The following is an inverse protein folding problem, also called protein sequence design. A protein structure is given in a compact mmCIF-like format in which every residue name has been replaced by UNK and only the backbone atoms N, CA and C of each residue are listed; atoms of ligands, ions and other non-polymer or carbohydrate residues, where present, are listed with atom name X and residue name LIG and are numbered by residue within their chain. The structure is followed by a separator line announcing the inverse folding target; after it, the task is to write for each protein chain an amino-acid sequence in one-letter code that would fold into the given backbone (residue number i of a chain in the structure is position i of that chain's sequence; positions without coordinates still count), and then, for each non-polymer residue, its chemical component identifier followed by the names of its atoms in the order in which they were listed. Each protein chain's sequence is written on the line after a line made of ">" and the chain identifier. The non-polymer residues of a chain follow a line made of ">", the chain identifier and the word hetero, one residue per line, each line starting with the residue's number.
data_IF_378890040207
#
_entry.id   IF_378890040207
#
_cell.length_a   1.000
_cell.length_b   1.000
_cell.length_c   1.000
_cell.angle_alpha   90.00
_cell.angle_beta   90.00
_cell.angle_gamma   90.00
#
_symmetry.space_group_name_H-M   'P 1'
#
loop_
_entity.id
_entity.type
_entity.pdbx_description
1 polymer ?
#
# COMPACT_ATOMS: atom_id res chain seq x y z
N UNK A 1 -9.23 51.88 -35.29
CA UNK A 1 -10.11 52.94 -34.31
C UNK A 1 -9.53 52.82 -33.18
N UNK A 2 -8.72 53.74 -32.91
CA UNK A 2 -8.13 54.59 -31.49
C UNK A 2 -8.75 53.82 -30.28
N UNK A 3 -7.94 53.89 -29.00
CA UNK A 3 -7.50 54.82 -28.25
C UNK A 3 -6.48 54.10 -27.16
N UNK A 4 -5.38 54.11 -27.17
CA UNK A 4 -4.38 54.29 -25.60
C UNK A 4 -4.48 55.60 -25.28
N UNK A 5 -3.82 55.36 -23.49
CA UNK A 5 -3.54 55.92 -22.90
C UNK A 5 -3.51 56.30 -21.41
N UNK A 6 -3.04 55.85 -20.15
CA UNK A 6 -2.09 56.40 -19.72
C UNK A 6 -2.42 57.70 -18.55
N UNK A 7 -2.19 57.63 -17.05
CA UNK A 7 -0.83 57.46 -16.17
C UNK A 7 -1.83 58.00 -14.96
N UNK A 8 -0.92 57.61 -13.83
CA UNK A 8 -0.05 58.32 -12.34
C UNK A 8 -1.55 59.01 -11.53
N UNK A 9 -0.69 58.57 -10.24
CA UNK A 9 -0.72 59.88 -9.40
C UNK A 9 -1.22 60.13 -7.84
N UNK A 10 0.37 59.23 -6.82
CA UNK A 10 0.49 59.86 -5.73
C UNK A 10 -0.25 60.11 -4.65
N UNK A 11 0.62 59.37 -2.82
CA UNK A 11 0.85 60.16 -2.02
C UNK A 11 0.03 60.03 -0.90
N UNK A 12 0.30 59.67 0.83
CA UNK A 12 0.29 60.03 1.59
C UNK A 12 0.30 61.32 2.29
N UNK A 13 -0.54 61.77 3.55
CA UNK A 13 0.40 61.80 4.47
C UNK A 13 -0.21 61.32 5.92
N UNK A 14 0.60 61.14 7.24
CA UNK A 14 0.27 60.81 8.31
C UNK A 14 0.08 62.34 9.35
N UNK A 15 -1.12 61.71 10.54
CA UNK A 15 -0.74 62.64 11.78
C UNK A 15 -2.21 61.55 12.94
N UNK A 16 -2.49 62.07 14.01
CA UNK A 16 -1.29 62.54 14.81
C UNK A 16 -2.08 61.86 15.97
N UNK A 17 -1.03 61.67 17.28
CA UNK A 17 -1.23 60.75 18.65
C UNK A 17 -2.36 60.98 19.03
N UNK A 18 -2.72 60.70 20.69
CA UNK A 18 -3.52 61.46 21.74
C UNK A 18 -3.67 60.35 22.72
N UNK A 19 -2.82 60.86 23.87
CA UNK A 19 -3.33 59.50 25.10
C UNK A 19 -4.30 60.39 26.26
N UNK A 20 -5.12 59.20 26.95
CA UNK A 20 -6.05 60.19 27.91
C UNK A 20 -6.16 58.74 28.72
N UNK A 21 -5.51 59.00 30.11
CA UNK A 21 -6.21 58.07 31.07
C UNK A 21 -6.89 58.56 32.06
N UNK A 22 -8.04 58.07 32.55
CA UNK A 22 -9.04 58.43 33.09
C UNK A 22 -9.71 56.85 34.79
N UNK A 23 -8.82 57.21 35.59
CA UNK A 23 -9.48 56.10 36.50
C UNK A 23 -11.20 56.51 37.10
N UNK A 24 -12.14 55.97 37.18
CA UNK A 24 -13.29 55.91 37.76
C UNK A 24 -14.54 55.11 38.00
N UNK A 25 -14.01 54.32 39.30
CA UNK A 25 -14.89 53.50 40.42
C UNK A 25 -16.43 53.66 39.91
N UNK A 26 -17.31 53.46 39.75
CA UNK A 26 -18.76 52.74 39.82
C UNK A 26 -19.52 51.53 40.11
N UNK A 27 -19.83 51.12 40.87
CA UNK A 27 -20.40 50.16 41.40
C UNK A 27 -21.76 50.00 41.17
N UNK A 28 -22.34 49.05 40.11
CA UNK A 28 -23.66 48.56 39.80
C UNK A 28 -23.66 47.28 40.11
N UNK A 29 -24.52 46.34 40.89
CA UNK A 29 -24.82 45.62 40.61
C UNK A 29 -25.74 44.62 39.74
N UNK A 30 -25.01 43.72 38.30
CA UNK A 30 -25.29 43.07 37.39
C UNK A 30 -25.34 41.76 37.95
N UNK A 31 -27.28 42.02 38.12
CA UNK A 31 -27.93 40.67 38.21
C UNK A 31 -26.93 39.08 37.51
N UNK A 32 -26.00 38.53 37.76
CA UNK A 32 -25.75 37.08 36.78
C UNK A 32 -26.51 36.68 36.62
N UNK A 33 -27.18 36.73 35.52
CA UNK A 33 -28.04 35.67 34.82
C UNK A 33 -27.08 34.35 34.52
N UNK A 34 -27.10 33.27 35.39
CA UNK A 34 -26.69 32.22 34.73
C UNK A 34 -26.93 31.34 33.41
N UNK A 35 -25.75 30.90 32.90
CA UNK A 35 -25.37 30.65 31.57
C UNK A 35 -26.53 29.65 30.99
N UNK A 36 -27.48 29.84 30.10
CA UNK A 36 -28.29 28.86 30.05
C UNK A 36 -27.99 27.11 29.82
N UNK A 37 -28.41 26.43 30.69
CA UNK A 37 -27.79 25.04 29.94
C UNK A 37 -27.58 24.78 28.75
N UNK A 38 -26.44 24.25 28.37
CA UNK A 38 -26.14 23.75 27.34
C UNK A 38 -27.07 23.33 26.59
N UNK A 39 -28.04 23.27 25.53
CA UNK A 39 -28.47 22.49 25.04
C UNK A 39 -28.36 20.77 24.94
N UNK A 40 -29.35 20.10 26.04
CA UNK A 40 -29.11 18.73 26.12
C UNK A 40 -29.07 17.86 24.64
N UNK A 41 -27.80 17.72 24.47
CA UNK A 41 -27.14 16.75 23.39
C UNK A 41 -28.13 15.79 23.72
N UNK A 42 -29.08 15.34 23.12
CA UNK A 42 -29.90 14.17 23.15
C UNK A 42 -28.73 13.11 22.08
N UNK A 43 -28.39 12.50 23.02
CA UNK A 43 -27.58 11.57 22.93
C UNK A 43 -28.87 10.26 22.49
N UNK A 44 -29.39 10.60 20.99
CA UNK A 44 -30.25 9.45 21.07
C UNK A 44 -28.98 8.21 20.95
N UNK A 45 -29.92 7.05 21.41
CA UNK A 45 -28.95 6.03 21.66
C UNK A 45 -28.66 5.32 20.19
N UNK A 46 -27.43 4.47 19.96
CA UNK A 46 -27.29 4.46 18.76
C UNK A 46 -27.85 2.97 17.94
N UNK A 47 -28.54 3.82 16.46
CA UNK A 47 -29.75 2.77 16.02
C UNK A 47 -28.55 1.31 16.00
N UNK A 48 -29.21 0.28 16.33
CA UNK A 48 -29.11 -0.76 16.16
C UNK A 48 -29.83 -1.93 14.55
N UNK A 49 -28.92 -2.18 14.02
CA UNK A 49 -29.29 -2.99 12.52
C UNK A 49 -29.54 -4.47 13.17
N UNK A 50 -30.97 -4.48 11.96
CA UNK A 50 -31.68 -5.77 12.09
C UNK A 50 -31.18 -6.64 11.06
N UNK A 51 -30.75 -6.44 10.39
CA UNK A 51 -30.99 -7.16 9.15
C UNK A 51 -29.32 -8.29 8.98
N UNK A 52 -30.60 -9.17 9.15
CA UNK A 52 -29.69 -10.86 9.03
C UNK A 52 -28.90 -11.36 8.06
N UNK A 53 -29.26 -10.41 7.15
CA UNK A 53 -28.39 -11.08 5.69
C UNK A 53 -27.40 -9.90 5.17
N UNK A 54 -26.50 -10.41 4.45
CA UNK A 54 -25.52 -9.50 3.70
C UNK A 54 -25.85 -8.79 2.62
N UNK A 55 -26.82 -8.55 2.12
CA UNK A 55 -28.18 -7.72 1.48
C UNK A 55 -29.22 -7.59 1.92
N UNK A 56 -29.50 -6.57 2.67
CA UNK A 56 -31.36 -6.17 2.67
C UNK A 56 -32.00 -6.76 2.21
N UNK A 57 -33.43 -7.71 2.53
CA UNK A 57 -34.28 -8.55 1.48
C UNK A 57 -34.44 -7.67 0.13
N UNK A 58 -35.02 -6.16 0.79
CA UNK A 58 -35.99 -5.49 0.12
C UNK A 58 -34.61 -4.52 -1.22
N UNK A 59 -33.50 -4.70 -0.77
CA UNK A 59 -32.51 -4.06 -1.78
C UNK A 59 -32.06 -5.27 -2.47
N UNK A 60 -31.98 -6.22 -2.25
CA UNK A 60 -31.80 -7.54 -2.80
C UNK A 60 -32.33 -7.34 -3.93
N UNK A 61 -34.23 -7.66 -3.52
CA UNK A 61 -35.46 -8.25 -4.53
C UNK A 61 -35.37 -6.50 -5.97
N UNK A 62 -35.36 -5.61 -4.87
CA UNK A 62 -34.96 -4.63 -5.83
C UNK A 62 -33.88 -4.45 -7.38
N UNK A 63 -32.78 -4.74 -6.73
CA UNK A 63 -31.61 -5.33 -8.03
C UNK A 63 -31.77 -6.39 -8.96
N UNK A 64 -32.18 -7.40 -8.13
CA UNK A 64 -32.63 -8.98 -8.88
C UNK A 64 -33.73 -8.18 -9.98
N UNK A 65 -34.98 -7.08 -9.59
CA UNK A 65 -36.03 -6.91 -10.32
C UNK A 65 -35.15 -6.09 -11.73
N UNK A 66 -34.00 -4.97 -11.17
CA UNK A 66 -33.79 -4.08 -11.93
C UNK A 66 -33.08 -4.52 -12.69
N UNK A 67 -32.31 -5.73 -12.74
CA UNK A 67 -30.96 -6.43 -13.43
C UNK A 67 -30.05 -5.64 -12.74
N UNK A 68 -29.72 -5.00 -11.78
CA UNK A 68 -28.80 -4.31 -10.97
C UNK A 68 -27.64 -5.57 -10.14
N UNK A 69 -27.63 -6.40 -9.90
CA UNK A 69 -26.85 -7.72 -9.23
C UNK A 69 -25.93 -8.09 -10.19
N UNK A 70 -24.71 -7.43 -9.17
CA UNK A 70 -23.28 -8.54 -10.23
C UNK A 70 -23.09 -9.62 -10.45
N UNK A 71 -22.23 -10.04 -11.26
CA UNK A 71 -22.22 -11.25 -11.29
C UNK A 71 -21.14 -11.87 -10.47
N UNK A 72 -20.86 -11.24 -9.34
CA UNK A 72 -20.20 -11.66 -8.50
C UNK A 72 -21.53 -12.03 -7.22
N UNK A 73 -22.78 -11.80 -7.61
CA UNK A 73 -23.71 -12.12 -6.29
C UNK A 73 -25.11 -12.51 -7.22
N UNK A 74 -24.65 -13.29 -7.95
CA UNK A 74 -25.71 -14.70 -8.82
C UNK A 74 -25.28 -16.01 -9.04
N UNK A 75 -25.80 -16.94 -7.72
CA UNK A 75 -25.58 -18.45 -8.14
C UNK A 75 -24.94 -18.64 -9.49
N UNK A 76 -24.33 -19.48 -9.84
CA UNK A 76 -24.37 -20.00 -10.97
C UNK A 76 -24.51 -21.93 -10.93
N UNK A 77 -24.63 -23.01 -11.38
CA UNK A 77 -24.70 -24.01 -11.21
C UNK A 77 -22.63 -24.63 -11.24
N UNK A 78 -22.17 -23.59 -11.75
CA UNK A 78 -20.61 -23.96 -11.76
C UNK A 78 -20.48 -23.82 -9.93
N UNK A 79 -19.70 -25.03 -9.74
CA UNK A 79 -19.01 -24.83 -8.66
C UNK A 79 -18.33 -23.74 -7.41
N UNK A 80 -17.39 -22.67 -8.08
CA UNK A 80 -17.53 -21.83 -8.02
C UNK A 80 -17.72 -20.26 -7.53
N UNK A 81 -18.67 -20.84 -8.14
CA UNK A 81 -20.50 -19.58 -8.01
C UNK A 81 -21.31 -20.29 -7.07
N UNK A 82 -21.60 -21.21 -6.71
CA UNK A 82 -23.30 -21.83 -6.09
C UNK A 82 -22.88 -20.90 -4.67
N UNK A 83 -22.07 -20.92 -3.80
CA UNK A 83 -22.25 -19.91 -2.41
C UNK A 83 -22.22 -18.31 -3.00
N UNK A 84 -22.40 -17.86 -4.09
CA UNK A 84 -22.77 -16.08 -4.21
C UNK A 84 -23.82 -15.48 -4.08
N UNK A 85 -23.68 -14.95 -3.17
CA UNK A 85 -24.91 -13.94 -2.89
C UNK A 85 -24.92 -12.38 -2.83
N UNK A 86 -26.17 -12.00 -2.42
CA UNK A 86 -26.35 -10.46 -2.57
C UNK A 86 -25.48 -9.90 -1.50
N UNK A 87 -24.47 -8.80 -1.81
CA UNK A 87 -24.18 -7.66 -0.82
C UNK A 87 -24.95 -6.20 -0.75
N UNK A 88 -24.98 -5.81 0.27
CA UNK A 88 -25.36 -4.72 0.06
C UNK A 88 -24.76 -3.60 -0.83
N UNK A 89 -24.65 -2.88 -1.25
CA UNK A 89 -24.45 -1.99 -2.05
C UNK A 89 -23.67 -0.42 -1.35
N UNK A 90 -22.88 0.00 -1.41
CA UNK A 90 -22.41 1.30 -0.64
C UNK A 90 -23.59 2.42 -1.48
N UNK A 91 -23.85 3.23 -0.18
CA UNK A 91 -25.22 4.54 -1.08
C UNK A 91 -24.37 5.31 -0.44
N UNK A 92 -23.99 6.74 -1.09
CA UNK A 92 -23.68 7.90 -0.99
C UNK A 92 -25.11 8.77 -0.21
N UNK A 93 -24.34 9.20 0.79
CA UNK A 93 -25.07 10.03 1.29
C UNK A 93 -26.10 10.73 0.56
N UNK A 94 -27.37 10.73 0.04
CA UNK A 94 -28.09 12.03 -0.67
C UNK A 94 -28.41 12.97 0.68
N UNK A 95 -28.62 14.13 0.46
CA UNK A 95 -29.01 15.33 1.09
C UNK A 95 -30.11 14.89 1.42
N UNK A 96 -30.69 14.91 3.03
CA UNK A 96 -32.28 14.83 3.71
C UNK A 96 -32.19 13.39 4.09
N UNK A 97 -31.84 11.92 3.98
CA UNK A 97 -32.21 10.99 4.64
C UNK A 97 -31.53 10.78 5.82
N UNK A 98 -31.97 11.79 6.54
CA UNK A 98 -31.46 11.89 8.42
C UNK A 98 -32.20 10.42 9.20
N UNK A 99 -32.79 9.71 8.37
CA UNK A 99 -33.60 7.85 9.25
C UNK A 99 -33.29 7.13 8.79
N UNK A 100 -32.08 6.35 9.02
CA UNK A 100 -32.37 4.90 8.13
C UNK A 100 -32.93 3.97 9.16
N UNK A 101 -33.59 3.35 8.65
CA UNK A 101 -34.58 1.53 9.06
C UNK A 101 -33.10 0.70 9.34
N UNK A 102 -33.33 0.34 10.42
CA UNK A 102 -32.77 -0.32 11.12
C UNK A 102 -32.81 -1.73 10.30
N UNK A 103 -33.90 -2.20 10.37
CA UNK A 103 -33.80 -3.23 9.19
C UNK A 103 -32.71 -3.12 7.95
N UNK A 104 -32.99 -2.21 7.36
CA UNK A 104 -31.68 -1.89 6.44
C UNK A 104 -29.74 -1.97 6.73
N UNK A 105 -29.93 -1.85 8.02
CA UNK A 105 -28.55 -2.00 8.76
C UNK A 105 -28.14 -3.16 8.94
N UNK A 106 -26.97 -4.09 8.88
CA UNK A 106 -26.17 -5.02 9.38
C UNK A 106 -25.82 -5.01 10.70
N UNK A 107 -25.93 -5.91 11.56
CA UNK A 107 -25.89 -5.70 13.02
C UNK A 107 -24.17 -6.35 13.03
N UNK A 108 -23.23 -6.16 14.20
CA UNK A 108 -21.70 -6.31 14.05
C UNK A 108 -21.50 -7.78 13.33
N UNK A 109 -22.17 -9.01 13.73
CA UNK A 109 -21.63 -10.27 13.33
C UNK A 109 -22.19 -10.38 11.91
N UNK A 110 -22.99 -9.61 11.28
CA UNK A 110 -23.42 -9.66 10.02
C UNK A 110 -22.33 -9.06 9.12
N UNK A 111 -21.70 -8.11 9.86
CA UNK A 111 -20.82 -7.17 8.93
C UNK A 111 -19.51 -7.62 8.71
N UNK A 112 -18.76 -8.72 9.43
CA UNK A 112 -17.83 -9.53 9.93
C UNK A 112 -17.85 -10.73 8.74
N UNK A 113 -18.91 -11.43 9.17
CA UNK A 113 -19.82 -12.86 7.96
C UNK A 113 -19.86 -11.94 6.51
N UNK A 114 -20.06 -10.88 6.32
CA UNK A 114 -19.95 -9.46 4.44
C UNK A 114 -18.76 -10.01 4.31
N UNK A 115 -17.71 -9.46 5.31
CA UNK A 115 -16.45 -9.14 4.64
C UNK A 115 -15.95 -10.44 4.58
N UNK A 116 -15.96 -12.03 5.56
CA UNK A 116 -15.63 -13.10 5.29
C UNK A 116 -16.30 -13.68 3.96
N UNK A 117 -16.97 -13.43 3.85
CA UNK A 117 -17.77 -13.97 2.39
C UNK A 117 -17.17 -13.05 1.28
N UNK A 118 -16.87 -11.50 1.11
CA UNK A 118 -16.18 -11.13 0.32
C UNK A 118 -14.61 -11.45 -0.28
N UNK A 119 -14.11 -11.78 1.30
CA UNK A 119 -12.52 -12.15 0.93
C UNK A 119 -12.36 -13.59 0.65
N UNK A 120 -13.50 -14.80 1.17
CA UNK A 120 -13.39 -16.03 0.93
C UNK A 120 -13.62 -16.47 -0.10
N UNK A 121 -14.95 -16.45 -0.79
CA UNK A 121 -16.00 -16.35 -1.75
C UNK A 121 -15.70 -15.66 -3.29
N UNK A 122 -15.83 -13.92 -3.27
CA UNK A 122 -15.84 -12.94 -4.11
C UNK A 122 -14.35 -12.68 -4.76
N UNK A 123 -13.50 -12.42 -3.65
CA UNK A 123 -12.14 -12.24 -3.79
C UNK A 123 -11.21 -13.00 -4.64
N UNK A 124 -11.06 -14.46 -4.22
CA UNK A 124 -10.19 -15.39 -4.65
C UNK A 124 -10.96 -15.75 -6.45
N UNK A 125 -11.41 -14.94 -7.24
CA UNK A 125 -12.64 -14.98 -8.47
C UNK A 125 -11.11 -15.60 -9.61
N UNK A 126 -11.52 -16.42 -10.17
CA UNK A 126 -10.32 -16.81 -11.68
C UNK A 126 -10.07 -15.51 -12.11
N UNK A 127 -8.69 -15.67 -12.31
CA UNK A 127 -8.02 -14.43 -13.39
C UNK A 127 -7.94 -13.07 -12.60
N UNK A 128 -8.35 -12.76 -11.14
CA UNK A 128 -8.86 -11.51 -10.38
C UNK A 128 -7.15 -11.06 -10.15
N UNK A 129 -6.01 -11.79 -10.37
CA UNK A 129 -4.83 -11.82 -9.43
C UNK A 129 -5.09 -11.73 -8.10
N UNK A 130 -6.01 -12.13 -7.71
CA UNK A 130 -6.24 -12.35 -5.85
C UNK A 130 -6.72 -13.93 -5.69
N UNK A 131 -6.78 -14.82 -6.54
CA UNK A 131 -7.07 -15.93 -6.48
C UNK A 131 -5.76 -16.90 -6.43
N UNK A 132 -5.32 -17.93 -6.47
CA UNK A 132 -4.18 -18.87 -5.82
C UNK A 132 -3.39 -18.18 -6.45
N UNK A 133 -1.78 -18.44 -6.10
CA UNK A 133 -0.40 -18.04 -6.07
C UNK A 133 0.23 -18.39 -7.74
N UNK A 134 0.07 -20.06 -7.73
CA UNK A 134 0.31 -20.51 -8.90
C UNK A 134 -0.88 -19.98 -10.25
N UNK A 135 -1.75 -19.23 -9.94
CA UNK A 135 -2.38 -18.86 -11.30
C UNK A 135 -1.96 -17.83 -11.63
N UNK A 136 -1.53 -16.60 -11.07
CA UNK A 136 -1.63 -15.58 -10.75
C UNK A 136 -0.88 -14.78 -11.90
N UNK A 137 -0.28 -15.60 -12.34
CA UNK A 137 0.30 -14.99 -13.73
C UNK A 137 -0.48 -15.32 -15.00
N UNK A 138 -1.68 -15.79 -14.65
CA UNK A 138 -3.01 -15.54 -16.01
C UNK A 138 -4.04 -14.27 -15.70
N UNK A 139 -3.83 -13.65 -14.36
CA UNK A 139 -4.37 -12.68 -14.20
C UNK A 139 -4.74 -11.80 -15.56
N UNK A 140 -6.35 -10.54 -15.19
CA UNK A 140 -6.49 -9.80 -16.42
C UNK A 140 -6.76 -8.79 -15.99
N UNK A 141 -5.99 -7.72 -16.45
CA UNK A 141 -6.17 -6.27 -15.92
C UNK A 141 -7.65 -5.87 -15.62
N UNK A 142 -9.09 -6.52 -16.82
CA UNK A 142 -10.15 -6.25 -16.69
C UNK A 142 -11.06 -6.97 -15.23
N UNK A 143 -10.55 -8.37 -15.21
CA UNK A 143 -11.14 -9.10 -13.92
C UNK A 143 -10.17 -8.57 -12.29
N UNK A 144 -9.12 -8.28 -12.62
CA UNK A 144 -8.40 -7.33 -11.48
C UNK A 144 -9.05 -6.43 -11.40
N UNK A 145 -9.64 -5.40 -11.71
CA UNK A 145 -10.11 -4.19 -11.77
C UNK A 145 -11.95 -4.42 -11.52
N UNK A 146 -12.89 -5.43 -12.03
CA UNK A 146 -13.87 -5.54 -11.98
C UNK A 146 -14.26 -5.87 -10.37
N UNK A 147 -13.39 -6.81 -9.80
CA UNK A 147 -13.67 -7.68 -8.14
C UNK A 147 -13.17 -6.24 -7.41
N UNK A 148 -11.64 -5.91 -7.79
CA UNK A 148 -11.45 -4.52 -7.05
C UNK A 148 -12.59 -3.82 -6.34
N UNK A 149 -13.12 -3.13 -7.66
CA UNK A 149 -14.09 -2.11 -7.62
C UNK A 149 -15.32 -3.13 -6.91
N UNK A 150 -15.57 -3.86 -7.26
CA UNK A 150 -16.56 -4.47 -6.44
C UNK A 150 -16.49 -4.69 -4.93
N UNK A 151 -15.40 -5.50 -4.75
CA UNK A 151 -14.72 -5.44 -3.18
C UNK A 151 -15.09 -4.15 -2.08
N UNK A 152 -14.18 -3.29 -2.95
CA UNK A 152 -14.02 -1.93 -2.77
C UNK A 152 -15.26 -1.07 -2.13
N UNK A 153 -16.83 -0.92 -3.11
CA UNK A 153 -17.86 -0.73 -2.73
C UNK A 153 -18.59 -1.36 -1.68
N UNK A 154 -18.21 -2.82 -1.33
CA UNK A 154 -19.23 -3.18 -0.92
C UNK A 154 -18.36 -3.52 0.54
N UNK A 155 -17.20 -3.10 0.84
CA UNK A 155 -16.75 -3.27 1.78
C UNK A 155 -17.16 -1.47 2.28
N UNK A 156 -17.04 -0.84 1.73
CA UNK A 156 -17.28 0.93 1.78
C UNK A 156 -18.57 0.52 2.47
N UNK A 157 -19.82 0.08 2.04
CA UNK A 157 -20.97 -0.35 2.87
C UNK A 157 -21.23 -0.59 4.42
N UNK A 158 -20.11 -1.86 4.39
CA UNK A 158 -19.79 -2.51 5.46
C UNK A 158 -19.19 -1.17 6.27
N UNK A 159 -18.13 -0.41 6.07
CA UNK A 159 -18.21 0.70 7.14
C UNK A 159 -19.17 1.82 7.01
N UNK A 160 -19.87 2.23 6.01
CA UNK A 160 -21.34 3.02 6.43
C UNK A 160 -22.06 2.26 7.28
N UNK A 161 -22.33 1.32 7.24
CA UNK A 161 -22.93 0.79 8.61
C UNK A 161 -22.97 0.35 9.75
N UNK A 162 -21.46 0.35 10.30
CA UNK A 162 -20.74 0.58 11.19
C UNK A 162 -20.85 2.28 11.69
N UNK A 163 -20.74 3.21 11.09
CA UNK A 163 -20.83 4.70 10.83
C UNK A 163 -22.56 4.67 11.87
N UNK A 164 -23.15 3.96 10.86
CA UNK A 164 -24.57 4.61 11.38
C UNK A 164 -24.61 3.96 12.79
N UNK A 165 -24.45 2.97 12.85
CA UNK A 165 -24.54 2.09 14.08
C UNK A 165 -23.55 2.66 15.55
N UNK A 166 -22.61 3.60 15.26
CA UNK A 166 -21.71 3.93 15.95
C UNK A 166 -20.80 2.51 17.02
N UNK A 167 -20.43 1.42 15.86
CA UNK A 167 -19.92 0.48 16.28
C UNK A 167 -18.71 1.03 16.49
N UNK A 168 -18.10 0.90 17.75
CA UNK A 168 -16.27 1.13 18.03
C UNK A 168 -15.55 -0.22 18.91
N UNK A 169 -16.54 -1.27 18.52
CA UNK A 169 -15.65 -2.46 19.13
C UNK A 169 -15.05 -3.73 18.37
N UNK A 170 -14.49 -4.25 18.74
CA UNK A 170 -13.46 -5.50 17.74
C UNK A 170 -13.80 -5.66 16.44
N UNK A 171 -15.50 -5.97 16.36
CA UNK A 171 -15.85 -6.08 14.97
C UNK A 171 -15.55 -4.87 14.28
N UNK A 172 -14.90 -3.49 14.93
CA UNK A 172 -14.48 -2.48 13.80
C UNK A 172 -12.86 -2.51 13.80
N UNK A 173 -12.60 -2.86 14.55
CA UNK A 173 -11.36 -2.91 14.53
C UNK A 173 -11.08 -4.23 13.55
N UNK A 174 -11.68 -5.41 13.36
CA UNK A 174 -11.03 -6.69 12.45
C UNK A 174 -11.44 -6.20 11.10
N UNK A 175 -12.42 -5.34 11.13
CA UNK A 175 -12.99 -4.78 9.55
C UNK A 175 -11.94 -4.14 8.95
N UNK A 176 -11.66 -3.12 10.08
CA UNK A 176 -10.36 -2.13 8.95
C UNK A 176 -9.17 -2.62 9.05
N UNK A 177 -8.71 -3.35 9.84
CA UNK A 177 -6.99 -4.41 9.46
C UNK A 177 -7.36 -4.74 8.75
N UNK A 178 -8.90 -5.97 8.18
CA UNK A 178 -9.05 -6.43 7.04
C UNK A 178 -9.02 -5.62 5.43
N UNK A 179 -8.90 -4.21 6.16
CA UNK A 179 -9.00 -3.48 4.93
C UNK A 179 -7.91 -3.23 4.48
N UNK A 180 -7.17 -2.52 5.28
CA UNK A 180 -5.55 -2.37 5.11
C UNK A 180 -4.73 -2.62 5.03
N UNK A 181 -4.71 -4.49 4.99
CA UNK A 181 -4.17 -5.21 4.35
C UNK A 181 -4.75 -5.40 2.64
N UNK A 182 -6.39 -5.16 2.89
CA UNK A 182 -6.79 -5.84 1.51
C UNK A 182 -5.91 -4.39 0.33
N UNK A 183 -6.37 -2.80 1.00
CA UNK A 183 -5.77 -2.42 -0.15
C UNK A 183 -4.16 -2.31 -0.35
N UNK A 184 -3.23 -2.55 1.08
CA UNK A 184 -1.71 -2.69 0.79
C UNK A 184 -1.68 -3.46 -0.70
N UNK A 185 -2.20 -4.79 -0.48
CA UNK A 185 -2.19 -6.04 -1.54
C UNK A 185 -2.80 -5.48 -2.77
N UNK A 186 -4.12 -4.67 -2.74
CA UNK A 186 -4.55 -4.43 -4.25
C UNK A 186 -3.51 -3.33 -4.91
N UNK A 187 -2.93 -2.60 -4.40
CA UNK A 187 -1.99 -1.71 -4.42
C UNK A 187 -0.85 -2.31 -4.81
N UNK A 188 -0.21 -3.03 -4.55
CA UNK A 188 0.75 -4.10 -4.77
C UNK A 188 0.08 -4.74 -6.59
N UNK A 189 -1.03 -5.02 -6.08
CA UNK A 189 -1.35 -5.76 -7.12
C UNK A 189 -1.62 -4.98 -8.54
N UNK A 190 -1.95 -4.01 -8.36
CA UNK A 190 -1.86 -2.82 -9.39
C UNK A 190 -0.76 -2.31 -10.24
N UNK A 191 0.37 -2.74 -9.48
CA UNK A 191 1.72 -2.83 -10.31
C UNK A 191 2.30 -3.90 -11.34
N UNK A 192 1.69 -4.94 -10.88
CA UNK A 192 1.80 -6.12 -11.69
C UNK A 192 1.34 -6.21 -12.84
N UNK A 193 -0.51 -6.60 -12.44
CA UNK A 193 -1.48 -6.47 -13.30
C UNK A 193 -1.75 -5.40 -14.43
N UNK A 194 -1.92 -3.82 -13.83
CA UNK A 194 -1.89 -3.21 -14.63
C UNK A 194 -0.93 -2.34 -15.51
N UNK A 195 -0.33 -2.96 -16.20
CA UNK A 195 1.13 -2.56 -17.08
C UNK A 195 0.38 -1.90 -18.17
N UNK A 196 0.68 -0.89 -18.02
CA UNK A 196 0.51 -0.05 -19.66
C UNK A 196 -1.76 0.34 -19.66
N UNK A 197 -2.18 -0.10 -18.95
CA UNK A 197 -3.50 0.28 -19.16
C UNK A 197 -4.07 1.16 -17.40
N UNK A 198 -3.37 2.01 -17.51
CA UNK A 198 -3.62 3.14 -16.48
C UNK A 198 -4.46 4.63 -17.31
N UNK A 199 -5.60 4.24 -18.05
CA UNK A 199 -6.50 5.35 -17.64
C UNK A 199 -7.10 5.37 -16.36
N UNK A 200 -6.67 6.90 -16.03
CA UNK A 200 -7.62 7.30 -14.71
C UNK A 200 -8.82 6.86 -14.27
N UNK A 201 -9.73 6.51 -15.43
CA UNK A 201 -11.08 6.02 -15.51
C UNK A 201 -11.49 4.74 -14.91
N UNK A 202 -10.38 4.02 -14.57
CA UNK A 202 -10.05 2.52 -14.66
C UNK A 202 -9.31 1.93 -13.07
N UNK A 203 -8.56 2.73 -12.93
CA UNK A 203 -7.65 2.85 -11.51
C UNK A 203 -7.16 4.08 -11.02
N UNK A 204 -7.27 4.01 -9.52
CA UNK A 204 -6.50 5.60 -9.21
C UNK A 204 -5.88 5.53 -7.93
N UNK A 205 -4.53 4.66 -8.03
CA UNK A 205 -3.65 4.59 -7.03
C UNK A 205 -3.89 5.48 -5.94
N UNK A 206 -4.35 7.21 -5.86
CA UNK A 206 -4.87 7.81 -4.69
C UNK A 206 -6.29 7.33 -3.89
N UNK A 207 -7.09 6.81 -5.00
CA UNK A 207 -8.40 6.62 -4.40
C UNK A 207 -8.15 5.56 -3.27
N UNK A 208 -7.13 4.51 -3.78
CA UNK A 208 -6.90 3.49 -2.92
C UNK A 208 -6.01 3.76 -1.45
N UNK A 209 -4.71 4.73 -1.90
CA UNK A 209 -4.41 5.30 -0.73
C UNK A 209 -5.47 6.18 0.11
N UNK A 210 -5.91 6.72 0.11
CA UNK A 210 -7.35 7.49 0.51
C UNK A 210 -8.00 6.26 1.55
N UNK A 211 -8.28 5.00 1.19
CA UNK A 211 -8.89 4.50 1.58
C UNK A 211 -8.36 3.41 2.59
N UNK A 212 -7.03 3.57 2.20
CA UNK A 212 -5.77 2.37 3.56
C UNK A 212 -5.61 3.41 4.59
N UNK A 213 -5.30 4.99 4.02
CA UNK A 213 -5.12 5.98 5.17
C UNK A 213 -6.20 6.35 5.82
N UNK A 214 -7.64 6.31 5.36
CA UNK A 214 -9.14 6.40 6.19
C UNK A 214 -8.99 4.92 7.26
N UNK A 215 -8.55 3.89 6.60
CA UNK A 215 -8.89 2.51 7.39
C UNK A 215 -7.77 3.03 9.18
N UNK A 216 -6.15 3.27 8.54
CA UNK A 216 -5.14 3.38 9.11
C UNK A 216 -6.19 4.52 10.30
N UNK A 217 -6.23 5.61 9.93
CA UNK A 217 -6.46 6.80 10.95
C UNK A 217 -7.60 6.17 12.13
N UNK A 218 -8.80 5.73 11.63
CA UNK A 218 -9.50 4.92 12.22
C UNK A 218 -9.34 3.95 13.14
N UNK A 219 -8.53 2.94 12.96
CA UNK A 219 -7.62 1.88 13.95
C UNK A 219 -6.90 2.70 14.83
N UNK A 220 -6.35 4.37 14.46
CA UNK A 220 -5.42 4.98 15.47
C UNK A 220 -6.08 4.99 16.31
N UNK A 221 -7.25 6.03 16.54
CA UNK A 221 -8.13 6.00 16.86
C UNK A 221 -8.80 5.35 17.95
N UNK A 222 -9.30 4.23 17.32
CA UNK A 222 -9.68 3.02 18.00
C UNK A 222 -8.60 2.50 19.25
N UNK A 223 -7.39 2.30 19.01
CA UNK A 223 -6.21 1.66 19.54
C UNK A 223 -5.67 2.65 20.46
N UNK A 224 -5.79 3.99 20.16
CA UNK A 224 -5.97 4.98 21.43
C UNK A 224 -7.44 5.09 22.43
N UNK A 225 -8.43 5.08 21.86
CA UNK A 225 -9.43 4.77 22.71
C UNK A 225 -9.59 3.27 24.00
N UNK A 226 -8.64 2.36 23.40
CA UNK A 226 -8.68 1.30 23.89
C UNK A 226 -7.39 1.13 25.12
N UNK A 227 -6.46 1.53 24.75
CA UNK A 227 -5.38 1.72 25.76
C UNK A 227 -5.96 2.96 26.84
N UNK A 228 -6.63 4.05 26.69
CA UNK A 228 -7.10 4.60 27.71
C UNK A 228 -7.97 4.34 28.61
N UNK A 229 -8.96 3.54 28.03
CA UNK A 229 -9.89 2.35 28.52
C UNK A 229 -9.20 1.49 29.96
N UNK A 230 -7.56 1.48 29.65
CA UNK A 230 -6.96 0.74 30.29
C UNK A 230 -7.04 -0.65 29.91
N UNK A 231 -7.33 -1.14 28.33
CA UNK A 231 -7.04 -2.07 28.22
C UNK A 231 -5.75 -2.40 27.20
N UNK A 232 -4.71 -2.78 27.80
CA UNK A 232 -2.78 -3.01 26.98
C UNK A 232 -3.92 -4.18 25.17
N UNK A 233 -2.88 -3.63 24.59
CA UNK A 233 -3.37 -4.47 23.25
C UNK A 233 -2.77 -5.63 23.66
N UNK A 234 -2.42 -6.29 24.20
CA UNK A 234 -2.11 -7.74 24.65
C UNK A 234 -3.49 -8.17 25.46
N UNK A 235 -4.54 -7.77 25.85
CA UNK A 235 -5.44 -8.09 26.92
C UNK A 235 -6.53 -8.51 25.72
N UNK A 236 -6.45 -7.26 24.81
CA UNK A 236 -7.66 -7.76 23.76
C UNK A 236 -7.41 -8.05 22.48
N UNK A 237 -8.00 -9.71 21.99
CA UNK A 237 -7.02 -10.53 20.95
C UNK A 237 -7.34 -9.46 19.67
N UNK A 238 -8.17 -8.49 19.60
CA UNK A 238 -8.24 -7.99 18.32
C UNK A 238 -7.33 -6.98 18.23
N UNK A 239 -6.39 -6.73 19.47
CA UNK A 239 -5.64 -5.44 19.39
C UNK A 239 -3.98 -6.29 19.37
N UNK A 240 -3.95 -7.17 19.69
CA UNK A 240 -2.41 -8.38 19.52
C UNK A 240 -1.86 -7.92 18.16
N UNK A 241 -2.31 -7.71 17.05
CA UNK A 241 -1.76 -7.43 15.75
C UNK A 241 -1.52 -5.82 15.42
N UNK A 242 -1.80 -5.02 16.28
CA UNK A 242 -1.57 -3.40 16.57
C UNK A 242 -0.81 -3.04 15.86
N UNK A 243 0.51 -3.44 16.41
CA UNK A 243 1.69 -3.22 16.00
C UNK A 243 2.11 -3.35 14.33
N UNK A 244 1.59 -4.52 13.78
CA UNK A 244 1.45 -4.43 12.26
C UNK A 244 0.88 -3.55 11.66
N UNK A 245 -0.24 -3.01 12.04
CA UNK A 245 -0.86 -1.60 11.32
C UNK A 245 -0.18 -0.07 12.02
N UNK A 246 0.82 -0.47 13.22
CA UNK A 246 1.58 0.81 13.02
C UNK A 246 2.71 0.90 12.44
N UNK A 247 3.14 -0.21 11.89
CA UNK A 247 4.19 -0.15 11.14
C UNK A 247 3.81 -0.36 9.80
N UNK A 248 2.74 -0.36 9.29
CA UNK A 248 2.23 -0.06 7.82
C UNK A 248 2.53 1.69 7.60
N UNK A 249 1.83 2.14 9.06
CA UNK A 249 1.61 3.39 8.98
C UNK A 249 2.88 4.12 8.68
N UNK A 250 3.63 3.96 9.45
CA UNK A 250 4.91 4.53 9.12
C UNK A 250 5.48 3.93 8.28
N UNK A 251 5.72 3.09 7.53
CA UNK A 251 6.12 2.91 6.62
C UNK A 251 5.61 3.81 5.53
N UNK A 252 3.85 3.90 5.22
CA UNK A 252 3.60 4.77 4.33
C UNK A 252 3.66 5.99 4.15
N UNK A 253 4.47 6.60 5.11
CA UNK A 253 4.70 7.75 5.75
C UNK A 253 6.12 8.23 5.75
N UNK A 254 7.19 7.01 5.67
CA UNK A 254 8.84 7.21 5.94
C UNK A 254 9.48 7.98 4.87
N UNK A 255 8.58 8.65 3.87
CA UNK A 255 9.23 9.85 3.10
C UNK A 255 8.99 10.68 3.46
N UNK A 256 7.97 10.97 4.80
CA UNK A 256 7.78 12.68 5.27
C UNK A 256 7.88 12.68 6.89
N UNK A 257 8.91 13.41 7.11
CA UNK A 257 9.42 12.94 8.62
C UNK A 257 8.61 14.04 9.22
N UNK A 258 8.20 14.72 9.31
CA UNK A 258 7.17 15.53 9.87
C UNK A 258 5.66 14.35 10.44
N UNK A 259 5.28 13.56 9.82
CA UNK A 259 3.85 12.96 9.91
C UNK A 259 4.68 11.48 10.77
N UNK A 260 5.97 11.25 10.70
CA UNK A 260 6.64 9.98 11.67
C UNK A 260 6.78 10.79 13.02
N UNK A 261 7.42 12.01 12.97
CA UNK A 261 7.20 12.38 14.26
C UNK A 261 5.86 12.73 14.68
N UNK A 262 5.43 13.08 14.29
CA UNK A 262 3.33 13.20 14.81
C UNK A 262 3.17 12.05 15.60
N UNK A 263 2.81 10.90 14.48
CA UNK A 263 2.85 9.59 14.60
C UNK A 263 3.29 9.09 16.23
N UNK A 264 4.67 9.28 16.20
CA UNK A 264 5.54 8.49 17.24
C UNK A 264 5.15 9.47 18.66
N UNK A 265 4.53 10.75 18.80
CA UNK A 265 4.57 11.25 19.82
C UNK A 265 2.93 10.95 20.57
N UNK A 266 2.40 10.15 19.25
CA UNK A 266 1.09 9.45 19.90
C UNK A 266 0.90 7.98 20.57
N UNK A 267 2.20 7.85 19.83
CA UNK A 267 2.59 6.21 20.15
C UNK A 267 3.11 5.67 21.98
N UNK A 268 2.15 4.33 22.08
CA UNK A 268 2.70 4.64 23.39
C UNK A 268 4.26 3.80 23.53
N UNK A 269 4.82 3.93 24.46
CA UNK A 269 6.14 3.42 24.70
C UNK A 269 6.53 1.80 24.34
N UNK A 270 5.30 0.85 24.69
CA UNK A 270 5.20 -0.84 24.36
C UNK A 270 4.58 -0.73 23.10
N UNK A 271 3.97 -0.19 22.11
CA UNK A 271 3.60 -0.80 20.63
C UNK A 271 5.05 0.08 19.98
N UNK A 272 5.67 0.89 20.00
CA UNK A 272 7.28 1.81 19.91
C UNK A 272 7.89 0.43 19.97
N UNK A 273 8.12 -0.53 20.81
CA UNK A 273 9.27 -1.47 21.32
C UNK A 273 8.78 -2.87 20.48
N UNK A 274 7.62 -3.50 19.63
CA UNK A 274 7.35 -3.92 19.31
C UNK A 274 8.31 -4.32 17.40
N UNK A 275 9.05 -5.40 17.32
CA UNK A 275 9.82 -5.53 16.61
C UNK A 275 9.63 -5.09 14.81
N UNK A 276 7.98 -5.17 14.59
CA UNK A 276 7.66 -4.64 13.20
C UNK A 276 7.78 -3.21 13.33
N UNK A 277 7.31 -2.19 14.37
CA UNK A 277 7.38 -1.36 14.56
C UNK A 277 8.89 -0.64 14.84
N UNK A 278 9.97 -1.47 15.28
CA UNK A 278 11.01 -0.93 15.40
C UNK A 278 12.08 -1.85 13.48
N UNK A 279 11.88 -1.95 12.70
CA UNK A 279 11.80 -2.31 11.79
C UNK A 279 11.14 -0.99 10.83
N UNK A 280 10.15 -0.54 10.64
CA UNK A 280 9.39 0.70 10.09
C UNK A 280 10.41 1.55 10.84
N UNK A 281 10.65 2.24 11.86
CA UNK A 281 11.72 3.04 12.12
C UNK A 281 13.10 2.97 11.78
N UNK A 282 13.96 1.89 11.74
CA UNK A 282 15.02 1.76 10.97
C UNK A 282 14.69 1.61 9.59
N UNK A 283 13.94 1.67 9.07
CA UNK A 283 13.75 1.82 7.49
C UNK A 283 13.50 3.44 7.58
N UNK A 284 12.56 4.35 8.04
CA UNK A 284 12.36 4.92 7.97
C UNK A 284 13.81 5.98 8.10
N UNK A 285 14.62 5.75 9.65
CA UNK A 285 15.93 6.33 9.62
C UNK A 285 16.97 6.17 7.98
N UNK A 286 17.30 4.85 7.90
CA UNK A 286 17.91 4.52 6.52
C UNK A 286 17.29 5.85 5.66
N UNK A 287 16.08 5.81 4.91
CA UNK A 287 15.25 6.62 4.06
C UNK A 287 15.63 8.47 4.57
N UNK A 288 16.00 8.83 5.90
CA UNK A 288 16.15 9.89 5.75
C UNK A 288 17.56 10.35 5.52
N UNK A 289 18.71 9.53 5.96
CA UNK A 289 19.81 9.08 5.95
C UNK A 289 20.74 9.27 4.93
N UNK A 290 19.60 8.63 3.69
CA UNK A 290 20.12 8.45 2.62
C UNK A 290 20.67 6.96 2.82
N UNK A 291 20.64 6.22 3.55
CA UNK A 291 21.28 4.83 3.58
C UNK A 291 20.55 3.68 3.42
N UNK A 292 20.82 3.78 1.56
CA UNK A 292 19.96 2.85 1.12
C UNK A 292 20.54 1.55 1.45
N UNK A 293 21.66 1.22 1.24
CA UNK A 293 21.99 -0.25 2.29
C UNK A 293 21.00 -1.08 3.12
N UNK A 294 21.29 0.19 4.43
CA UNK A 294 20.64 -0.43 5.42
C UNK A 294 18.90 -0.22 5.08
N UNK A 295 18.56 0.47 4.39
CA UNK A 295 16.79 0.85 4.25
C UNK A 295 16.80 -1.09 3.28
N UNK A 296 17.11 -1.15 2.39
CA UNK A 296 17.12 -2.71 1.82
C UNK A 296 17.57 -3.43 2.32
N UNK A 297 17.96 -3.51 3.66
CA UNK A 297 18.34 -4.66 4.31
C UNK A 297 17.20 -4.65 4.84
N UNK A 298 16.20 -3.38 5.88
CA UNK A 298 14.78 -3.66 6.28
C UNK A 298 13.97 -4.06 5.32
N UNK A 299 14.51 -3.43 3.69
CA UNK A 299 13.14 -4.34 2.69
C UNK A 299 12.82 -5.65 2.72
N UNK A 300 14.46 -6.32 2.63
CA UNK A 300 14.55 -7.87 3.04
C UNK A 300 14.16 -8.49 3.86
N UNK A 301 14.09 -8.14 5.23
CA UNK A 301 13.23 -8.51 6.47
C UNK A 301 11.74 -8.20 6.28
N UNK A 302 11.19 -7.58 5.75
CA UNK A 302 10.06 -6.51 5.72
C UNK A 302 9.11 -8.15 5.14
N UNK A 303 8.04 -8.51 6.00
CA UNK A 303 6.57 -9.37 5.91
C UNK A 303 5.84 -8.45 3.84
N UNK A 304 5.78 -9.64 3.68
CA UNK A 304 5.00 -8.55 1.98
C UNK A 304 4.16 -8.05 1.97
N UNK A 305 3.29 -7.36 3.16
CA UNK A 305 2.50 -6.21 3.06
C UNK A 305 3.60 -4.57 3.90
N UNK A 306 4.23 -5.18 4.67
CA UNK A 306 5.60 -4.08 4.77
C UNK A 306 6.08 -3.69 3.74
N UNK A 307 6.28 -4.89 2.73
CA UNK A 307 7.08 -4.50 1.73
C UNK A 307 5.73 -3.24 0.76
N UNK A 308 4.83 -3.90 0.84
CA UNK A 308 3.90 -3.22 -0.38
C UNK A 308 3.80 -2.18 0.02
N UNK A 309 3.72 -2.02 1.82
CA UNK A 309 3.77 0.08 2.39
C UNK A 309 5.07 0.55 1.52
N UNK A 310 6.12 -0.36 1.94
CA UNK A 310 7.77 0.84 1.38
C UNK A 310 8.02 0.56 0.18
N UNK A 311 7.21 0.32 -0.96
CA UNK A 311 7.56 0.04 -1.78
C UNK A 311 7.40 1.59 -2.98
N UNK A 312 6.24 2.14 -2.33
CA UNK A 312 6.47 3.57 -3.26
C UNK A 312 7.78 4.48 -2.95
N UNK A 313 8.83 3.99 -2.22
CA UNK A 313 10.07 4.66 -1.89
C UNK A 313 11.04 4.11 -2.51
N UNK A 314 11.24 3.52 -2.85
CA UNK A 314 11.97 2.44 -4.25
C UNK A 314 12.14 3.66 -4.86
N UNK A 315 11.47 4.24 -5.55
CA UNK A 315 11.77 5.31 -6.91
C UNK A 315 12.66 6.34 -6.19
N UNK A 316 13.10 6.68 -5.38
CA UNK A 316 13.08 8.12 -4.37
C UNK A 316 14.90 7.44 -4.07
N UNK A 317 14.91 5.89 -3.52
CA UNK A 317 16.13 5.26 -2.76
C UNK A 317 16.53 4.96 -4.24
N UNK A 318 16.47 4.76 -5.47
CA UNK A 318 16.71 4.36 -6.45
C UNK A 318 17.54 5.37 -6.99
N UNK A 319 17.26 7.35 -7.23
CA UNK A 319 17.23 8.12 -7.70
C UNK A 319 18.48 8.55 -6.82
N UNK A 320 18.53 8.52 -5.48
CA UNK A 320 19.34 9.18 -4.97
C UNK A 320 20.48 8.43 -4.60
N UNK A 321 20.37 7.18 -4.28
CA UNK A 321 21.65 6.05 -4.28
C UNK A 321 22.10 6.47 -5.82
N UNK A 322 21.91 6.20 -6.66
CA UNK A 322 22.71 6.55 -7.91
C UNK A 322 23.32 7.56 -8.18
N UNK A 323 22.81 8.78 -7.50
CA UNK A 323 23.38 10.30 -7.80
C UNK A 323 24.48 10.61 -6.96
N UNK A 324 24.27 9.47 -5.42
CA UNK A 324 25.15 9.35 -4.32
C UNK A 324 26.63 8.54 -5.05
N UNK A 325 26.32 7.49 -5.99
CA UNK A 325 27.07 6.93 -6.54
C UNK A 325 27.70 7.67 -7.55
N UNK A 326 27.00 7.91 -8.30
CA UNK A 326 27.82 8.95 -9.38
C UNK A 326 28.42 10.02 -9.22
N UNK A 327 28.24 10.71 -7.68
CA UNK A 327 28.96 11.83 -7.18
C UNK A 327 30.35 11.41 -6.78
N UNK A 328 30.21 10.14 -5.90
CA UNK A 328 31.46 8.88 -5.20
C UNK A 328 32.68 8.48 -6.48
N UNK A 329 31.62 7.59 -7.26
CA UNK A 329 33.15 7.27 -8.18
C UNK A 329 33.41 8.36 -9.31
N UNK A 330 34.95 7.81 -9.86
CA UNK A 330 35.72 8.34 -11.00
C UNK A 330 35.24 8.34 -12.44
N UNK A 331 35.74 8.94 -13.23
CA UNK A 331 34.89 9.07 -14.74
C UNK A 331 35.79 7.41 -15.41
N UNK A 332 37.02 7.31 -14.66
CA UNK A 332 37.43 6.00 -15.42
C UNK A 332 36.98 4.61 -14.47
N UNK A 333 36.41 5.13 -13.47
CA UNK A 333 35.94 3.91 -12.92
C UNK A 333 34.53 3.21 -13.47
N UNK A 334 34.67 1.72 -13.48
CA UNK A 334 33.54 0.66 -13.83
C UNK A 334 33.29 0.03 -12.91
N UNK A 335 31.72 0.68 -12.74
CA UNK A 335 31.03 -0.16 -11.44
C UNK A 335 30.38 -1.86 -11.93
N UNK A 336 30.53 -3.00 -12.13
CA UNK A 336 30.01 -3.79 -12.43
C UNK A 336 28.28 -4.05 -12.30
N UNK A 337 27.49 -4.39 -13.29
CA UNK A 337 25.97 -3.99 -13.45
C UNK A 337 25.71 -4.84 -12.12
N UNK A 338 25.84 -6.11 -12.41
CA UNK A 338 25.49 -7.39 -11.51
C UNK A 338 25.51 -6.51 -9.71
N UNK A 339 26.59 -6.10 -9.43
CA UNK A 339 26.82 -5.68 -7.80
C UNK A 339 25.96 -4.21 -7.47
N UNK A 340 25.14 -3.64 -8.72
CA UNK A 340 24.70 -2.67 -8.80
C UNK A 340 23.25 -3.13 -8.48
N UNK A 341 22.98 -4.08 -9.14
CA UNK A 341 21.22 -4.89 -8.99
C UNK A 341 21.37 -5.52 -7.92
N UNK A 342 22.60 -5.93 -7.06
CA UNK A 342 22.70 -6.56 -5.98
C UNK A 342 22.18 -4.87 -4.58
N UNK A 343 22.56 -4.30 -5.04
CA UNK A 343 23.23 -2.77 -4.16
C UNK A 343 21.29 -2.14 -4.03
N UNK A 344 20.98 -1.96 -5.35
CA UNK A 344 19.53 -1.90 -5.39
C UNK A 344 18.46 -2.26 -5.45
N UNK A 345 18.35 -3.68 -4.61
CA UNK A 345 17.43 -4.86 -5.12
C UNK A 345 16.99 -5.20 -5.88
N UNK A 346 17.59 -5.22 -7.54
CA UNK A 346 17.23 -5.41 -7.93
C UNK A 346 17.68 -7.13 -9.04
N UNK A 347 18.33 -7.53 -7.85
CA UNK A 347 18.67 -9.08 -7.86
C UNK A 347 18.42 -9.63 -6.46
N UNK A 348 18.45 -10.66 -6.50
CA UNK A 348 18.90 -11.84 -5.02
C UNK A 348 20.15 -11.32 -3.85
N UNK A 349 20.11 -11.05 -3.01
CA UNK A 349 21.67 -10.77 -2.47
C UNK A 349 22.88 -12.28 -3.37
N UNK A 350 22.21 -13.70 -2.97
CA UNK A 350 23.00 -14.40 -3.53
C UNK A 350 22.80 -14.94 -4.36
N UNK A 351 22.48 -14.25 -6.01
CA UNK A 351 22.18 -14.43 -7.20
C UNK A 351 23.37 -14.04 -7.73
N UNK A 352 24.27 -15.24 -8.54
CA UNK A 352 25.72 -15.21 -9.20
C UNK A 352 25.17 -15.03 -10.81
N UNK A 353 25.30 -13.23 -11.01
CA UNK A 353 24.68 -13.23 -12.52
C UNK A 353 22.86 -13.26 -12.86
N UNK A 354 22.29 -12.88 -12.21
CA UNK A 354 21.04 -12.11 -12.56
C UNK A 354 20.60 -10.78 -11.89
N UNK A 355 19.89 -9.74 -12.73
CA UNK A 355 19.89 -8.37 -12.43
C UNK A 355 20.05 -7.38 -13.21
N UNK A 356 21.37 -7.88 -13.87
CA UNK A 356 22.18 -6.59 -14.73
C UNK A 356 21.44 -6.08 -15.54
N UNK A 357 20.32 -6.59 -16.35
CA UNK A 357 19.70 -5.63 -16.99
C UNK A 357 18.49 -5.18 -16.63
N UNK A 358 18.45 -5.44 -15.39
CA UNK A 358 17.56 -4.45 -14.92
C UNK A 358 18.28 -2.68 -13.91
N UNK A 359 19.44 -3.27 -13.59
CA UNK A 359 20.97 -1.96 -13.46
C UNK A 359 21.03 -1.69 -14.79
N UNK A 360 21.19 -2.11 -16.03
CA UNK A 360 21.09 -1.16 -17.05
C UNK A 360 20.09 -0.40 -17.15
N UNK A 361 18.61 -0.78 -17.20
CA UNK A 361 17.57 -0.12 -17.65
C UNK A 361 17.07 1.01 -16.31
N UNK A 362 17.79 0.77 -15.50
CA UNK A 362 18.13 1.75 -14.17
C UNK A 362 18.67 2.91 -14.65
N UNK A 363 19.73 2.56 -14.74
CA UNK A 363 20.94 3.35 -15.11
C UNK A 363 21.19 4.01 -16.56
N UNK A 364 19.99 3.60 -17.44
CA UNK A 364 19.64 4.31 -18.92
C UNK A 364 18.63 5.37 -18.43
N UNK A 365 17.74 4.87 -17.61
CA UNK A 365 16.16 5.61 -16.95
C UNK A 365 17.41 7.27 -16.28
N UNK A 366 18.20 7.12 -15.78
CA UNK A 366 19.01 8.54 -15.12
C UNK A 366 19.93 9.08 -16.09
N UNK A 367 20.41 8.71 -17.51
CA UNK A 367 21.90 8.48 -17.93
C UNK A 367 22.82 8.61 -17.55
N UNK A 368 22.78 7.03 -17.12
CA UNK A 368 24.38 7.01 -16.49
C UNK A 368 24.47 5.58 -18.06
N UNK A 369 25.78 5.89 -18.52
CA UNK A 369 26.20 5.22 -19.59
C UNK A 369 26.15 4.06 -19.06
N UNK A 370 26.26 2.83 -19.99
CA UNK A 370 26.58 1.70 -19.57
C UNK A 370 27.42 0.48 -20.56
N UNK A 371 28.14 0.05 -20.04
CA UNK A 371 29.05 -1.50 -21.46
C UNK A 371 28.83 -2.47 -21.41
N UNK A 372 28.02 -3.39 -22.36
CA UNK A 372 27.91 -4.70 -22.36
C UNK A 372 29.30 -5.44 -22.95
N UNK A 373 29.77 -6.45 -22.09
CA UNK A 373 31.09 -7.08 -22.30
C UNK A 373 30.83 -7.59 -23.95
N UNK A 374 31.73 -7.55 -24.82
CA UNK A 374 31.32 -8.60 -26.11
C UNK A 374 31.12 -9.52 -25.78
N UNK A 375 30.21 -10.40 -26.47
CA UNK A 375 30.36 -11.55 -26.30
C UNK A 375 31.18 -12.91 -26.73
N UNK A 376 31.36 -13.42 -25.51
CA UNK A 376 32.53 -14.76 -25.61
C UNK A 376 32.63 -15.24 -27.44
N UNK A 377 34.18 -14.79 -27.84
CA UNK A 377 34.21 -15.61 -29.13
C UNK A 377 33.89 -17.15 -28.71
N UNK A 378 33.14 -17.08 -29.59
CA UNK A 378 32.75 -18.76 -30.15
C UNK A 378 34.10 -19.68 -30.64
N UNK A 379 34.74 -20.62 -29.55
CA UNK A 379 35.60 -21.24 -29.95
C UNK A 379 35.37 -21.86 -31.39
N UNK A 380 35.77 -21.45 -32.45
CA UNK A 380 36.39 -21.59 -33.61
C UNK A 380 36.35 -23.09 -33.62
N UNK A 381 35.22 -23.81 -34.28
CA UNK A 381 34.86 -25.07 -35.05
C UNK A 381 36.28 -25.30 -35.94
N UNK A 382 37.53 -26.29 -35.40
CA UNK A 382 38.31 -26.62 -36.43
C UNK A 382 37.50 -27.43 -37.56
N UNK A 383 37.94 -26.61 -38.73
CA UNK A 383 37.62 -27.50 -39.93
C UNK A 383 38.22 -29.02 -39.74
N UNK A 384 37.05 -29.85 -40.34
CA UNK A 384 37.45 -31.27 -40.45
C UNK A 384 38.76 -31.19 -41.26
N UNK A 385 39.83 -31.60 -40.78
CA UNK A 385 41.11 -31.76 -41.56
C UNK A 385 42.34 -32.31 -40.47
N UNK A 386 42.20 -32.51 -39.52
CA UNK A 386 43.91 -33.11 -39.15
C UNK A 386 43.50 -34.18 -37.89
N UNK A 387 43.44 -35.46 -38.04
CA UNK A 387 43.46 -36.56 -37.15
C UNK A 387 44.70 -36.43 -36.63
N UNK A 388 45.32 -36.04 -35.26
CA UNK A 388 45.86 -36.86 -34.20
C UNK A 388 44.98 -37.56 -33.53
N UNK A 389 45.35 -38.96 -33.16
CA UNK A 389 45.18 -39.44 -31.83
C UNK A 389 46.14 -38.73 -30.46
N UNK A 390 45.11 -38.74 -29.80
CA UNK A 390 45.13 -39.02 -27.68
C UNK A 390 44.38 -39.56 -27.11
N UNK A 391 44.13 -40.99 -26.70
CA UNK A 391 43.34 -41.89 -26.03
C UNK A 391 44.19 -40.96 -24.32
N UNK A 392 43.15 -39.94 -23.69
CA UNK A 392 43.03 -39.63 -22.48
C UNK A 392 42.02 -39.60 -21.72
N UNK A 393 40.70 -40.80 -21.34
CA UNK A 393 39.93 -40.84 -20.73
C UNK A 393 40.02 -40.02 -19.43
N UNK A 394 39.14 -38.76 -19.21
CA UNK A 394 39.51 -38.02 -17.65
C UNK A 394 37.39 -38.14 -17.60
N UNK A 395 37.27 -38.63 -16.08
CA UNK A 395 35.78 -38.82 -16.02
C UNK A 395 34.58 -37.95 -16.16
N UNK A 396 33.33 -37.88 -16.51
CA UNK A 396 32.94 -37.17 -16.86
C UNK A 396 32.08 -36.55 -15.77
N UNK A 397 32.45 -35.26 -15.19
CA UNK A 397 31.58 -34.74 -13.93
C UNK A 397 31.26 -33.46 -14.83
N UNK A 398 29.88 -33.97 -15.59
CA UNK A 398 28.96 -32.76 -15.78
C UNK A 398 28.53 -31.66 -14.92
N UNK A 399 29.61 -30.98 -14.43
CA UNK A 399 28.80 -29.98 -13.75
C UNK A 399 28.28 -28.91 -14.75
N UNK A 400 27.26 -29.19 -15.23
CA UNK A 400 26.46 -27.30 -15.45
C UNK A 400 26.74 -26.83 -15.14
N UNK A 401 27.84 -25.82 -15.49
CA UNK A 401 28.48 -24.68 -15.05
C UNK A 401 26.92 -23.70 -16.03
N UNK A 402 26.05 -23.27 -16.13
CA UNK A 402 25.43 -22.15 -16.04
C UNK A 402 26.26 -20.65 -16.39
N UNK A 403 26.77 -20.65 -17.92
CA UNK A 403 27.07 -19.39 -17.83
C UNK A 403 26.95 -18.39 -17.65
N UNK A 404 27.46 -17.41 -17.01
CA UNK A 404 27.17 -16.10 -16.34
C UNK A 404 26.71 -15.40 -18.24
N UNK A 405 25.93 -14.62 -18.22
CA UNK A 405 25.73 -14.10 -18.65
C UNK A 405 26.16 -12.47 -18.93
N UNK A 406 27.14 -12.49 -20.01
CA UNK A 406 28.55 -11.29 -19.73
C UNK A 406 27.22 -10.38 -19.39
N UNK A 407 27.23 -9.76 -18.60
CA UNK A 407 26.92 -8.65 -17.59
C UNK A 407 27.69 -6.93 -17.76
N UNK A 408 27.41 -6.44 -18.44
CA UNK A 408 28.35 -4.83 -18.26
C UNK A 408 28.94 -4.15 -17.08
N UNK A 409 29.07 -2.95 -17.08
CA UNK A 409 29.76 -2.15 -16.28
C UNK A 409 28.93 -0.80 -16.56
N UNK A 410 28.61 0.03 -15.55
CA UNK A 410 28.32 1.33 -15.31
C UNK A 410 29.39 2.14 -15.03
N UNK A 411 29.38 3.48 -16.31
CA UNK A 411 30.35 4.03 -16.44
C UNK A 411 29.66 6.01 -15.32
N UNK A 412 30.12 6.18 -14.54
CA UNK A 412 29.99 7.55 -13.94
C UNK A 412 30.58 8.88 -14.25
N UNK A 413 30.13 9.88 -13.67
CA UNK A 413 30.51 11.18 -14.50
C UNK A 413 30.63 11.77 -16.14
N UNK A 414 30.24 10.81 -16.94
CA UNK A 414 30.19 10.72 -18.35
C UNK A 414 29.45 11.98 -18.98
N UNK A 415 28.30 11.83 -18.54
CA UNK A 415 27.13 13.15 -19.23
C UNK A 415 26.38 13.39 -17.38
N UNK A 416 25.72 14.55 -18.22
CA UNK A 416 24.82 15.18 -16.71
C UNK A 416 23.69 14.23 -17.23
N UNK A 417 23.07 14.28 -15.51
CA UNK A 417 22.28 13.06 -15.35
C UNK A 417 21.10 13.82 -15.32
N UNK A 418 20.00 12.76 -15.93
CA UNK A 418 18.33 13.28 -15.82
C UNK A 418 17.95 14.09 -14.81
N UNK A 419 16.92 15.36 -15.06
CA UNK A 419 16.55 15.69 -13.52
C UNK A 419 15.90 14.66 -12.67
N UNK A 420 15.12 13.95 -13.88
CA UNK A 420 14.03 12.56 -13.07
C UNK A 420 14.22 11.27 -13.98
N UNK A 421 13.97 10.34 -12.99
CA UNK A 421 14.18 9.00 -13.79
C UNK A 421 12.85 9.03 -14.50
N UNK A 422 13.50 8.39 -15.51
CA UNK A 422 12.07 8.11 -16.49
C UNK A 422 10.86 6.91 -15.85
N UNK A 423 9.91 7.23 -16.29
CA UNK A 423 8.49 7.01 -15.18
C UNK A 423 8.11 5.75 -15.49
N UNK A 424 8.10 5.40 -16.94
CA UNK A 424 8.17 4.28 -17.86
C UNK A 424 9.07 3.15 -16.59
N UNK A 425 10.23 3.18 -16.91
CA UNK A 425 11.69 2.57 -16.59
C UNK A 425 11.52 1.71 -15.37
N UNK A 426 10.84 3.30 -14.43
CA UNK A 426 10.94 2.68 -13.06
C UNK A 426 9.44 2.22 -12.70
N UNK A 427 8.19 2.30 -13.40
CA UNK A 427 7.36 1.42 -13.10
C UNK A 427 8.02 0.17 -13.60
N UNK A 428 8.25 -0.75 -14.55
CA UNK A 428 8.89 -1.74 -14.99
C UNK A 428 9.54 -2.27 -13.66
N UNK A 429 10.62 -1.63 -13.04
CA UNK A 429 11.13 -2.20 -12.45
C UNK A 429 10.86 -2.30 -11.16
N UNK A 430 9.75 -1.55 -10.44
CA UNK A 430 9.12 -2.22 -9.41
C UNK A 430 7.90 -3.24 -10.00
N UNK A 431 7.77 -3.34 -10.86
CA UNK A 431 7.04 -4.50 -11.10
C UNK A 431 7.81 -5.79 -10.54
N UNK A 432 9.13 -5.76 -11.61
CA UNK A 432 10.13 -6.88 -11.58
C UNK A 432 10.33 -6.93 -9.75
N UNK A 433 10.41 -5.93 -8.77
CA UNK A 433 10.33 -5.92 -7.25
C UNK A 433 9.34 -6.70 -6.70
N UNK A 434 8.24 -6.67 -7.75
CA UNK A 434 6.93 -7.13 -6.97
C UNK A 434 6.90 -8.74 -7.22
N UNK A 435 7.43 -9.03 -8.55
CA UNK A 435 7.03 -10.44 -9.10
C UNK A 435 8.18 -11.16 -7.84
N UNK A 436 9.07 -10.26 -7.89
CA UNK A 436 10.32 -11.70 -6.81
C UNK A 436 10.03 -11.22 -5.83
N UNK A 437 9.18 -10.16 -5.04
CA UNK A 437 8.99 -10.67 -3.68
C UNK A 437 8.37 -11.73 -3.79
N UNK A 438 7.37 -12.10 -4.66
CA UNK A 438 6.05 -13.01 -4.28
C UNK A 438 7.04 -14.38 -4.39
N UNK A 439 7.50 -14.63 -5.92
CA UNK A 439 8.69 -15.74 -6.11
C UNK A 439 9.26 -16.26 -4.95
N UNK A 440 9.84 -15.08 -4.19
CA UNK A 440 10.75 -15.39 -2.43
C UNK A 440 9.45 -15.93 -1.52
N UNK A 441 8.99 -15.70 -1.63
CA UNK A 441 7.57 -15.75 -0.23
C UNK A 441 7.00 -17.50 -1.27
N UNK A 442 6.85 -17.44 -2.41
CA UNK A 442 5.84 -19.21 -2.90
C UNK A 442 7.37 -20.35 -2.24
N UNK A 443 8.79 -19.75 -2.36
CA UNK A 443 9.72 -20.48 -2.37
C UNK A 443 10.22 -20.86 -1.01
N UNK A 444 9.38 -19.61 0.67
CA UNK A 444 9.88 -20.39 1.55
C UNK A 444 9.01 -21.32 2.02
N UNK A 445 8.19 -21.97 1.51
CA UNK A 445 7.01 -22.57 2.08
C UNK A 445 5.84 -21.90 2.89
N UNK A 446 5.89 -20.63 3.19
CA UNK A 446 4.86 -19.66 3.68
C UNK A 446 3.89 -19.42 3.04
N UNK A 447 3.20 -20.03 2.05
CA UNK A 447 2.07 -19.74 0.87
C UNK A 447 0.90 -19.40 2.21
N UNK A 448 0.88 -18.15 2.69
CA UNK A 448 -0.44 -17.90 2.97
C UNK A 448 -1.32 -17.33 1.48
N UNK A 449 -2.50 -18.09 1.84
CA UNK A 449 -3.63 -17.11 0.67
C UNK A 449 -3.46 -15.90 0.42
N UNK A 450 -3.99 -15.28 -0.29
CA UNK A 450 -4.64 -14.47 -0.38
C UNK A 450 -5.58 -13.59 0.63
N UNK A 451 -6.16 -14.67 1.17
CA UNK A 451 -7.48 -14.82 1.87
C UNK A 451 -7.49 -14.49 3.58
N UNK A 452 -5.83 -15.43 3.57
CA UNK A 452 -5.61 -15.43 4.94
C UNK A 452 -4.31 -14.35 5.42
N UNK A 453 -4.03 -14.19 4.33
CA UNK A 453 -3.40 -12.57 4.28
C UNK A 453 -3.69 -11.52 4.70
N UNK A 454 -5.19 -11.66 4.22
CA UNK A 454 -6.22 -10.16 4.20
C UNK A 454 -6.97 -10.90 6.07
N UNK A 455 -7.27 -11.76 6.09
CA UNK A 455 -8.38 -12.33 6.89
C UNK A 455 -7.56 -13.07 8.42
N UNK A 456 -6.09 -12.95 8.35
CA UNK A 456 -5.43 -13.84 9.74
C UNK A 456 -5.41 -15.41 9.43
N UNK A 457 -4.63 -15.99 9.83
CA UNK A 457 -4.66 -17.55 10.10
C UNK A 457 -5.90 -18.23 10.77
N UNK A 458 -6.36 -19.32 10.07
CA UNK A 458 -6.94 -20.12 11.22
C UNK A 458 -6.98 -20.01 12.47
N UNK A 459 -5.33 -20.27 12.71
CA UNK A 459 -4.98 -20.05 14.60
C UNK A 459 -5.40 -19.08 15.34
N UNK A 460 -5.49 -17.88 14.91
CA UNK A 460 -5.73 -16.26 14.97
C UNK A 460 -7.72 -16.58 14.98
N UNK A 461 -8.14 -17.08 14.44
CA UNK A 461 -9.35 -17.04 14.49
C UNK A 461 -10.52 -18.03 15.47
N UNK A 462 -9.44 -18.65 16.07
CA UNK A 462 -10.24 -19.75 16.80
C UNK A 462 -10.01 -19.30 18.43
N UNK A 463 -9.22 -18.06 18.96
CA UNK A 463 -9.64 -17.97 20.28
C UNK A 463 -10.84 -16.80 20.67
N UNK A 464 -11.63 -17.06 19.52
CA UNK A 464 -12.94 -15.99 20.17
C UNK A 464 -14.15 -17.09 19.73
N UNK A 465 -14.29 -18.51 20.17
CA UNK A 465 -15.43 -18.96 20.56
C UNK A 465 -16.04 -19.08 21.96
#
# INVERSE_FOLDING_TARGET
>A
MTRARDFQGRRHPRGHRGRGRGNGNGNFPLFARAPPPAPASLQQEPIRGGCQALCPPKEAADRARTQELSRFERPSAAAACRDLVAVKKYRRAAAGRDVWDPLELRPPPVLLRTLRHLFTTVLPWPRSGFDAWEQRGSARPAEFLAVYHFVNDRFRSVRQDSTVQRIEDGTLVTALQQAARFYLLAGMRSVQVLDGVKTQQDWSDKLNDEQLASALSQLQALYGMHELAGFDHEDVPELKNAGEFVAYDLLLHAGESQDVVWMLLKLSPKLRQLPEVQRALRAFVALQTDDFHAFFAEFGAMSLLERAAALRHLPKVWDRGLRMINKGFGKQDRFPLEELARWVHLAHPDSEGEGGELAERLCNAINIQTQRHPPPVQPLTPSDNEVADSWEIVDDLTLSVKKPSSIGFAQFKLSPLHERVDSEAVRLLLRDVVNRTEETLAASNALLTTTELIVGTAQETSISG
#
